data_IF_953630543406
#
_entry.id   IF_953630543406
#
_cell.length_a   1.000
_cell.length_b   1.000
_cell.length_c   1.000
_cell.angle_alpha   90.00
_cell.angle_beta   90.00
_cell.angle_gamma   90.00
#
_symmetry.space_group_name_H-M   'P 1'
#
loop_
_entity.id
_entity.type
_entity.pdbx_description
1 polymer ?
#
# COMPACT_ATOMS: atom_id res chain seq x y z
N UNK A 1 10.12 14.89 -3.65
CA UNK A 1 8.97 14.47 -4.32
C UNK A 1 9.65 13.40 -5.47
N UNK A 2 8.90 11.74 -4.89
CA UNK A 2 9.56 10.81 -5.86
C UNK A 2 8.80 10.76 -7.24
N UNK A 3 9.08 10.33 -8.18
CA UNK A 3 8.72 10.02 -9.37
C UNK A 3 7.46 9.63 -9.61
N UNK A 4 6.90 9.51 -10.70
CA UNK A 4 5.51 9.21 -11.21
C UNK A 4 5.73 7.65 -11.37
N UNK A 5 4.66 6.81 -10.76
CA UNK A 5 4.41 5.56 -10.12
C UNK A 5 4.27 4.48 -11.78
N UNK A 6 5.29 3.92 -12.48
CA UNK A 6 4.22 3.09 -13.72
C UNK A 6 3.73 2.07 -12.98
N UNK A 7 2.50 1.39 -12.73
CA UNK A 7 2.03 0.20 -12.79
C UNK A 7 2.55 -1.22 -13.76
N UNK A 8 2.66 -0.47 -14.75
CA UNK A 8 3.73 -1.58 -15.59
C UNK A 8 2.46 -2.18 -16.78
N UNK A 9 2.55 -2.92 -17.33
CA UNK A 9 1.38 -3.49 -18.59
C UNK A 9 0.67 -4.64 -18.04
N UNK A 10 -0.21 -4.43 -17.89
CA UNK A 10 -1.82 -5.38 -17.25
C UNK A 10 -1.63 -5.27 -16.05
N UNK A 11 -1.66 -4.25 -15.28
CA UNK A 11 -1.62 -3.96 -13.72
C UNK A 11 -2.34 -3.05 -13.46
N UNK A 12 -3.49 -3.27 -13.39
CA UNK A 12 -4.64 -2.38 -13.04
C UNK A 12 -4.42 -0.96 -11.98
N UNK A 13 -4.15 -0.95 -11.33
CA UNK A 13 -3.65 -0.28 -9.59
C UNK A 13 -2.62 -0.32 -9.02
N UNK A 14 -1.65 0.66 -8.89
CA UNK A 14 -0.18 0.69 -7.88
C UNK A 14 -0.72 1.78 -7.12
N UNK A 15 0.22 1.68 -6.54
CA UNK A 15 0.47 3.13 -5.10
C UNK A 15 1.63 2.67 -4.04
N UNK A 16 1.13 3.49 -2.92
CA UNK A 16 1.86 3.38 -1.52
C UNK A 16 1.35 2.99 -0.92
N UNK A 17 1.78 2.01 0.30
CA UNK A 17 1.72 1.67 1.23
C UNK A 17 2.08 3.24 1.79
N UNK A 18 1.67 3.57 2.59
CA UNK A 18 2.56 4.90 4.09
C UNK A 18 2.58 4.86 4.96
N UNK A 19 3.77 4.70 5.91
CA UNK A 19 3.80 4.18 7.45
C UNK A 19 4.46 5.63 7.68
N UNK A 20 4.12 6.35 8.74
CA UNK A 20 4.82 6.86 10.00
C UNK A 20 5.65 6.19 10.89
N UNK A 21 6.85 7.47 11.18
CA UNK A 21 7.87 6.49 12.01
C UNK A 21 7.50 7.01 13.24
N UNK A 22 6.89 8.48 13.55
CA UNK A 22 6.54 8.91 14.59
C UNK A 22 7.60 9.73 15.01
N UNK A 23 8.74 9.72 14.20
CA UNK A 23 10.12 10.87 14.22
C UNK A 23 9.61 11.95 13.59
N UNK A 24 8.33 12.28 13.31
CA UNK A 24 7.72 13.52 12.52
C UNK A 24 7.98 14.54 13.01
N UNK A 25 7.13 15.76 12.63
CA UNK A 25 6.67 17.16 13.14
C UNK A 25 5.38 17.30 13.28
N UNK A 26 4.68 17.89 14.18
CA UNK A 26 3.36 18.17 14.63
C UNK A 26 2.20 17.24 14.76
N UNK A 27 1.46 16.46 13.89
CA UNK A 27 0.81 15.41 14.05
C UNK A 27 1.18 14.55 13.75
N UNK A 28 2.30 14.02 13.25
CA UNK A 28 3.05 13.00 12.22
C UNK A 28 3.98 12.66 13.47
N UNK A 29 4.02 13.63 14.95
CA UNK A 29 4.91 12.91 16.20
C UNK A 29 3.96 12.16 16.91
N UNK A 30 4.26 10.51 17.05
CA UNK A 30 3.88 10.36 18.33
C UNK A 30 4.87 9.28 18.77
N UNK A 31 4.25 8.57 19.97
CA UNK A 31 4.99 7.88 20.81
C UNK A 31 5.21 6.26 20.17
N UNK A 32 5.19 6.00 18.54
CA UNK A 32 5.58 4.69 17.52
C UNK A 32 5.24 5.14 16.57
N UNK A 33 5.28 3.91 15.77
CA UNK A 33 4.94 4.08 14.34
C UNK A 33 3.33 3.50 13.63
N UNK A 34 3.26 4.37 13.10
CA UNK A 34 1.59 4.34 13.00
C UNK A 34 1.67 3.70 11.03
N UNK A 35 0.63 3.80 10.60
CA UNK A 35 -0.13 3.36 9.50
C UNK A 35 -0.57 5.04 9.13
N UNK A 36 -0.21 5.45 8.30
CA UNK A 36 -0.63 6.78 7.34
C UNK A 36 -2.02 6.21 6.31
N UNK A 37 -1.85 5.64 5.77
CA UNK A 37 -2.68 5.13 4.69
C UNK A 37 -1.93 4.37 3.27
N UNK A 38 -3.27 3.64 2.24
CA UNK A 38 -2.95 3.46 1.13
C UNK A 38 -3.20 3.89 -0.23
N UNK A 39 -2.26 4.98 -0.66
CA UNK A 39 -2.43 5.39 -1.58
C UNK A 39 -2.42 4.78 -3.56
N UNK A 40 -3.26 4.54 -4.15
CA UNK A 40 -3.56 4.51 -5.00
C UNK A 40 -2.38 5.97 -6.42
N UNK A 41 -1.87 5.22 -6.88
CA UNK A 41 -0.58 6.21 -7.52
C UNK A 41 -1.59 6.47 -8.57
N UNK A 42 -2.85 7.43 -8.70
CA UNK A 42 -3.82 8.17 -9.89
C UNK A 42 -3.11 9.05 -10.19
N UNK A 43 -3.41 9.49 -11.83
CA UNK A 43 -2.91 11.13 -12.24
C UNK A 43 -2.94 11.80 -11.37
N UNK A 44 -2.04 12.82 -11.09
CA UNK A 44 -0.20 12.70 -11.74
C UNK A 44 0.59 11.86 -11.45
N UNK A 45 0.63 11.32 -9.98
CA UNK A 45 1.04 10.24 -9.01
C UNK A 45 1.97 9.27 -9.95
N UNK A 46 0.67 8.71 -11.18
CA UNK A 46 1.04 7.31 -11.23
C UNK A 46 0.67 7.23 -12.52
N UNK A 47 0.12 5.93 -12.74
CA UNK A 47 -0.59 5.44 -13.87
C UNK A 47 -1.48 4.53 -13.50
N UNK A 48 -1.68 3.90 -12.10
CA UNK A 48 -2.84 3.36 -11.32
C UNK A 48 -4.57 4.45 -12.28
N UNK A 49 -5.12 3.37 -12.56
CA UNK A 49 -6.71 3.40 -12.80
C UNK A 49 -7.18 3.95 -11.23
N UNK A 50 -8.09 4.94 -11.44
CA UNK A 50 -8.96 5.24 -10.57
C UNK A 50 -10.06 3.83 -10.80
N UNK A 51 -10.16 2.93 -9.92
CA UNK A 51 -11.23 2.15 -10.00
C UNK A 51 -12.39 2.04 -8.59
N UNK A 52 -13.74 2.67 -8.84
CA UNK A 52 -14.59 2.60 -7.78
C UNK A 52 -14.87 1.95 -7.16
N UNK A 53 -15.43 1.53 -6.30
CA UNK A 53 -15.94 0.85 -5.16
C UNK A 53 -17.01 0.12 -5.84
N UNK A 54 -18.00 -0.99 -5.57
CA UNK A 54 -19.19 -1.12 -5.24
C UNK A 54 -20.31 -0.73 -4.49
N UNK A 55 -19.47 -0.08 -3.39
CA UNK A 55 -20.02 0.80 -2.27
C UNK A 55 -18.98 1.69 -1.91
N UNK A 56 -19.71 3.28 -1.88
CA UNK A 56 -18.75 4.35 -1.76
C UNK A 56 -18.83 5.05 -0.51
N UNK A 57 -19.88 3.86 0.69
CA UNK A 57 -20.15 4.55 1.55
C UNK A 57 -19.00 5.05 2.70
N UNK A 58 -19.01 6.11 3.08
CA UNK A 58 -18.16 6.23 4.48
C UNK A 58 -18.28 5.02 5.55
N UNK A 59 -16.73 4.84 6.36
CA UNK A 59 -16.68 3.90 6.89
C UNK A 59 -17.00 4.55 8.71
N UNK A 60 -18.23 3.93 8.89
CA UNK A 60 -18.28 4.35 10.57
C UNK A 60 -18.11 3.40 11.71
N UNK A 61 -17.02 1.91 11.23
CA UNK A 61 -16.32 1.46 12.21
C UNK A 61 -14.90 2.16 12.24
N UNK A 62 -14.06 2.03 13.77
CA UNK A 62 -12.63 2.18 13.77
C UNK A 62 -11.90 1.05 13.22
N UNK A 63 -10.88 0.95 12.25
CA UNK A 63 -9.85 0.11 12.43
C UNK A 63 -9.12 0.05 13.19
N UNK A 64 -8.74 -1.00 14.25
CA UNK A 64 -7.51 -1.26 15.10
C UNK A 64 -5.93 -0.41 14.99
N UNK A 65 -5.66 -0.27 13.39
CA UNK A 65 -4.58 -0.22 12.78
C UNK A 65 -4.37 1.45 12.65
N UNK A 66 -5.31 2.31 12.59
CA UNK A 66 -5.09 3.24 12.75
C UNK A 66 -5.26 4.05 14.32
N UNK A 67 -6.03 3.25 15.10
CA UNK A 67 -5.53 3.62 16.97
C UNK A 67 -3.95 3.84 17.36
N UNK A 68 -3.17 3.67 16.68
CA UNK A 68 -1.89 3.28 16.94
C UNK A 68 -1.22 5.35 17.18
N UNK A 69 -1.67 6.15 15.88
CA UNK A 69 -1.58 7.77 16.33
C UNK A 69 -1.67 8.01 17.13
N UNK A 70 -3.05 7.46 18.19
CA UNK A 70 -3.62 7.62 19.84
C UNK A 70 -4.89 8.87 19.03
N UNK A 71 -5.01 9.89 20.11
CA UNK A 71 -5.97 11.00 20.18
C UNK A 71 -7.31 10.44 20.72
N UNK A 72 -8.52 11.80 20.32
CA UNK A 72 -10.13 11.28 20.33
C UNK A 72 -10.31 10.21 19.13
N UNK A 73 -11.43 9.35 19.59
CA UNK A 73 -12.19 8.66 18.63
C UNK A 73 -12.58 9.42 17.49
N UNK A 74 -13.14 10.78 17.43
CA UNK A 74 -13.34 11.61 16.31
C UNK A 74 -12.28 11.90 15.13
N UNK A 75 -11.49 12.03 16.23
CA UNK A 75 -10.20 12.31 15.03
C UNK A 75 -9.81 11.22 13.97
N UNK A 76 -9.74 10.00 14.66
CA UNK A 76 -9.33 8.47 13.91
C UNK A 76 -10.44 8.51 12.81
N UNK A 77 -11.56 8.50 13.42
CA UNK A 77 -12.69 8.75 12.40
C UNK A 77 -12.72 9.66 11.53
N UNK A 78 -12.44 10.68 11.62
CA UNK A 78 -12.40 12.00 10.38
C UNK A 78 -11.32 11.32 9.81
N UNK A 79 -9.78 10.74 10.24
CA UNK A 79 -8.73 10.46 9.65
C UNK A 79 -9.08 9.37 8.76
N UNK A 80 -9.74 7.90 8.71
CA UNK A 80 -10.20 7.21 7.97
C UNK A 80 -11.27 7.57 7.15
N UNK A 81 -12.02 8.13 7.31
CA UNK A 81 -13.00 8.78 6.30
C UNK A 81 -12.10 9.79 5.10
N UNK A 82 -10.83 10.58 5.82
CA UNK A 82 -10.18 11.02 4.57
C UNK A 82 -9.26 10.00 3.76
N UNK A 83 -8.69 9.01 4.59
CA UNK A 83 -8.63 8.19 3.54
C UNK A 83 -9.30 7.55 3.08
N UNK A 84 -10.19 6.79 2.97
CA UNK A 84 -11.36 6.71 2.38
C UNK A 84 -11.94 7.55 1.01
N UNK A 85 -12.10 8.58 1.28
CA UNK A 85 -12.68 9.59 0.67
C UNK A 85 -12.14 10.01 -0.30
N UNK A 86 -10.42 9.89 -0.09
CA UNK A 86 -9.53 10.74 -1.28
C UNK A 86 -8.59 9.42 -2.13
N UNK A 87 -8.66 8.77 -1.60
CA UNK A 87 -7.84 7.24 -1.71
C UNK A 87 -8.30 5.90 -1.92
N UNK A 88 -9.52 5.50 -0.96
CA UNK A 88 -9.83 4.29 -0.99
C UNK A 88 -10.91 4.44 -1.68
N UNK A 89 -11.58 4.83 -2.49
CA UNK A 89 -12.52 5.89 -3.68
C UNK A 89 -11.71 5.21 -4.83
N UNK A 90 -10.93 4.95 -5.09
CA UNK A 90 -10.14 4.62 -6.18
C UNK A 90 -9.40 3.10 -6.35
N UNK A 91 -9.77 2.69 -4.96
CA UNK A 91 -8.45 1.38 -4.62
C UNK A 91 -8.93 0.16 -5.69
N UNK A 92 -10.10 0.20 -6.37
CA UNK A 92 -10.82 -1.10 -6.78
C UNK A 92 -11.39 -2.29 -6.13
N UNK A 93 -10.94 -1.94 -4.59
CA UNK A 93 -11.78 -2.66 -3.23
C UNK A 93 -13.46 -2.56 -3.53
N UNK A 94 -13.62 -3.74 -2.58
CA UNK A 94 -15.70 -3.68 -2.84
C UNK A 94 -15.99 -2.47 -2.01
N UNK A 95 -15.42 -1.66 -0.83
CA UNK A 95 -16.04 -1.03 0.02
C UNK A 95 -14.96 -0.46 1.03
N UNK A 96 -15.60 0.82 2.18
CA UNK A 96 -14.41 0.98 3.13
C UNK A 96 -13.87 -0.55 3.89
N UNK A 97 -14.42 -1.03 4.20
CA UNK A 97 -14.50 -2.28 5.46
C UNK A 97 -13.53 -3.31 4.41
N UNK A 98 -13.69 -3.49 3.61
CA UNK A 98 -12.52 -4.20 2.35
C UNK A 98 -11.23 -3.43 2.36
N UNK A 99 -11.29 -2.18 2.10
CA UNK A 99 -10.34 -1.32 1.91
C UNK A 99 -9.33 -1.60 3.34
N UNK A 100 -9.69 -1.13 4.48
CA UNK A 100 -8.96 -0.87 5.19
C UNK A 100 -8.48 -2.18 6.11
N UNK A 101 -9.56 -3.28 5.92
CA UNK A 101 -9.23 -4.90 6.34
C UNK A 101 -7.68 -5.19 5.52
N UNK A 102 -7.80 -5.14 4.18
CA UNK A 102 -6.76 -4.73 3.17
C UNK A 102 -5.44 -4.12 3.82
N UNK A 103 -5.66 -2.78 3.81
CA UNK A 103 -4.74 -2.02 4.42
C UNK A 103 -3.72 -1.95 5.33
N UNK A 104 -4.61 -2.68 7.07
CA UNK A 104 -4.34 -3.49 8.32
C UNK A 104 -3.51 -4.49 7.84
N UNK A 105 -3.97 -5.41 7.02
CA UNK A 105 -3.23 -6.55 6.80
C UNK A 105 -1.75 -6.18 6.40
N UNK A 106 -1.46 -5.55 4.93
CA UNK A 106 -0.78 -5.33 4.72
C UNK A 106 0.24 -4.30 5.40
N UNK A 107 -0.06 -3.49 6.49
CA UNK A 107 0.84 -2.58 7.64
C UNK A 107 1.52 -3.54 8.21
N UNK A 108 0.63 -4.72 9.29
CA UNK A 108 0.72 -5.04 9.90
C UNK A 108 2.42 -5.89 10.06
N UNK A 109 3.11 -6.20 8.70
CA UNK A 109 4.42 -7.00 9.03
C UNK A 109 5.51 -6.04 8.59
N UNK A 110 5.41 -4.24 7.67
CA UNK A 110 6.09 -3.58 7.66
C UNK A 110 6.21 -2.41 8.84
N UNK A 111 4.90 -2.64 9.70
CA UNK A 111 5.37 -1.99 11.11
C UNK A 111 5.46 -2.22 12.08
N UNK A 112 6.05 -3.67 12.32
CA UNK A 112 6.89 -4.29 13.20
C UNK A 112 8.58 -4.30 12.97
N UNK A 113 8.56 -4.20 11.92
CA UNK A 113 9.74 -3.80 11.22
C UNK A 113 9.93 -2.37 11.02
N UNK A 114 9.49 -1.71 11.45
CA UNK A 114 10.07 -0.15 11.44
C UNK A 114 9.80 -0.23 13.08
N UNK A 115 9.22 -0.10 13.65
CA UNK A 115 9.26 -0.55 15.40
C UNK A 115 10.24 -0.82 15.66
N UNK A 116 10.98 -1.39 14.98
CA UNK A 116 12.30 -2.30 15.41
C UNK A 116 13.14 -1.37 15.02
N UNK A 117 13.43 -0.69 14.27
CA UNK A 117 14.25 0.09 13.57
C UNK A 117 14.17 1.27 14.29
N UNK A 118 12.90 2.09 14.50
CA UNK A 118 12.97 2.98 15.49
C UNK A 118 13.17 3.13 16.67
N UNK A 119 13.06 1.54 17.12
CA UNK A 119 13.67 1.64 18.61
C UNK A 119 15.27 1.45 18.86
N UNK A 120 15.74 0.78 17.49
CA UNK A 120 17.07 0.86 17.86
C UNK A 120 18.21 2.30 17.16
N UNK A 121 16.90 3.26 17.15
CA UNK A 121 17.78 4.31 17.16
C UNK A 121 18.14 5.05 16.05
N UNK A 122 17.48 4.36 14.51
CA UNK A 122 17.69 4.58 13.40
C UNK A 122 16.98 5.81 12.88
N UNK A 123 17.73 6.85 11.81
CA UNK A 123 17.38 7.79 11.56
C UNK A 123 16.33 7.66 9.55
N UNK A 124 15.88 7.94 9.14
CA UNK A 124 14.92 7.79 8.29
C UNK A 124 15.35 6.68 6.94
N UNK A 125 16.90 7.97 6.44
CA UNK A 125 17.83 6.90 5.95
C UNK A 125 17.82 5.15 6.22
N UNK A 126 18.53 5.16 7.84
CA UNK A 126 18.05 4.04 8.02
C UNK A 126 17.64 3.02 8.16
N UNK A 127 16.49 3.62 8.49
CA UNK A 127 14.70 3.11 8.69
C UNK A 127 14.54 2.51 7.42
N UNK A 128 14.58 3.58 6.30
CA UNK A 128 14.30 2.88 5.08
C UNK A 128 15.46 1.46 4.33
N UNK A 129 16.55 1.76 4.53
CA UNK A 129 17.38 0.48 4.58
C UNK A 129 16.94 -0.62 5.14
N UNK A 130 17.04 -0.30 6.47
CA UNK A 130 16.25 -1.64 7.30
C UNK A 130 15.00 -2.56 6.35
N UNK A 131 14.17 -1.88 6.47
CA UNK A 131 13.33 -1.99 5.81
C UNK A 131 13.43 -2.47 4.35
N UNK A 132 14.08 -2.72 3.66
CA UNK A 132 14.47 -2.70 2.32
C UNK A 132 14.97 -4.20 2.69
N UNK A 133 16.16 -4.35 3.34
CA UNK A 133 17.18 -5.11 3.80
C UNK A 133 15.65 -6.51 4.34
N UNK A 134 14.63 -6.43 5.01
CA UNK A 134 14.19 -6.93 5.97
C UNK A 134 13.11 -7.32 4.83
N UNK A 135 12.73 -7.23 3.24
CA UNK A 135 11.93 -7.99 2.29
C UNK A 135 10.70 -6.79 1.75
N UNK A 136 10.70 -5.53 2.18
CA UNK A 136 9.73 -4.53 2.25
C UNK A 136 10.19 -4.16 1.26
N UNK A 137 9.02 -3.60 -0.08
CA UNK A 137 9.48 -3.10 -1.12
C UNK A 137 9.80 -1.59 -1.10
N UNK A 138 10.61 -1.04 -0.56
CA UNK A 138 10.73 0.28 -0.25
C UNK A 138 10.82 1.47 -1.71
N UNK A 139 9.36 1.99 -1.57
CA UNK A 139 9.77 3.07 -2.43
C UNK A 139 10.13 4.43 -2.41
N UNK A 140 10.40 5.00 -1.35
CA UNK A 140 11.17 5.73 -1.21
C UNK A 140 10.45 6.12 0.15
N UNK A 141 11.10 7.37 0.82
CA UNK A 141 10.72 8.36 1.83
C UNK A 141 10.02 9.49 1.57
N UNK A 142 9.49 10.03 2.88
CA UNK A 142 8.20 11.26 2.40
C UNK A 142 8.71 12.00 3.35
N UNK A 143 8.15 13.48 3.40
CA UNK A 143 8.26 14.12 4.61
C UNK A 143 7.90 13.74 5.50
N UNK A 144 8.16 14.62 6.83
CA UNK A 144 7.47 14.32 7.76
C UNK A 144 7.63 13.03 8.59
N UNK A 145 8.97 12.46 8.32
CA UNK A 145 9.48 11.36 8.75
C UNK A 145 8.83 9.82 8.11
N UNK A 146 8.38 10.29 6.72
CA UNK A 146 7.50 8.61 6.54
C UNK A 146 8.37 7.86 5.37
N UNK A 147 7.58 6.55 5.20
CA UNK A 147 8.08 5.86 4.59
C UNK A 147 7.27 5.19 3.64
N UNK A 148 7.44 5.04 2.30
CA UNK A 148 6.44 5.00 1.13
C UNK A 148 7.16 3.34 0.95
N UNK A 149 5.96 2.20 1.03
CA UNK A 149 6.17 1.07 0.51
C UNK A 149 5.87 0.86 -0.80
N UNK A 150 6.04 0.59 -2.11
CA UNK A 150 5.30 0.25 -3.25
C UNK A 150 4.33 -1.06 -2.97
N UNK A 151 3.36 -1.05 -3.90
CA UNK A 151 1.87 -1.93 -3.61
C UNK A 151 1.61 -1.56 -5.37
N UNK A 152 0.26 -2.85 -5.73
CA UNK A 152 -0.09 -3.77 -6.73
C UNK A 152 -1.53 -3.91 -6.63
N UNK A 153 -2.40 -3.87 -6.98
CA UNK A 153 -3.27 -5.04 -7.40
C UNK A 153 -4.15 -5.15 -8.89
N UNK A 154 -4.35 -6.30 -8.70
CA UNK A 154 -5.07 -7.13 -10.17
C UNK A 154 -6.46 -6.63 -9.95
N UNK A 155 -7.12 -6.92 -10.74
CA UNK A 155 -8.36 -6.78 -11.31
C UNK A 155 -9.83 -7.45 -10.33
N UNK A 156 -9.03 -8.20 -9.27
CA UNK A 156 -9.42 -8.92 -8.23
C UNK A 156 -9.52 -8.07 -6.76
N UNK A 157 -8.92 -6.42 -7.24
CA UNK A 157 -9.04 -5.42 -6.06
C UNK A 157 -8.49 -5.91 -4.69
N UNK A 158 -7.25 -7.17 -4.95
CA UNK A 158 -6.32 -7.36 -3.83
C UNK A 158 -4.99 -6.94 -4.11
N UNK A 159 -4.61 -6.42 -3.11
CA UNK A 159 -3.44 -4.91 -3.18
C UNK A 159 -2.23 -5.83 -1.76
N UNK A 160 -1.46 -5.98 -2.66
CA UNK A 160 0.11 -6.83 -2.10
C UNK A 160 1.08 -5.79 -2.43
N UNK A 161 2.10 -5.55 -1.49
CA UNK A 161 3.71 -5.72 -1.52
C UNK A 161 3.87 -5.69 -2.37
N UNK A 162 4.67 -5.16 -3.14
CA UNK A 162 5.84 -5.78 -4.36
C UNK A 162 6.53 -4.55 -4.92
N UNK A 163 7.93 -4.75 -5.31
CA UNK A 163 8.84 -3.44 -6.09
C UNK A 163 8.24 -3.79 -7.22
N UNK A 164 7.95 -2.20 -8.00
CA UNK A 164 7.40 -2.16 -9.06
C UNK A 164 8.07 -3.07 -10.19
N UNK A 165 8.73 -3.12 -10.22
CA UNK A 165 9.37 -3.92 -11.70
C UNK A 165 8.77 -5.74 -11.50
N UNK A 166 7.91 -5.60 -10.25
CA UNK A 166 7.51 -7.38 -9.87
C UNK A 166 5.65 -7.02 -10.05
N UNK A 167 5.56 -5.97 -10.57
CA UNK A 167 4.11 -5.59 -10.10
C UNK A 167 3.28 -6.35 -11.96
N UNK A 168 3.93 -6.28 -12.85
CA UNK A 168 3.02 -6.84 -14.05
C UNK A 168 3.14 -8.57 -13.42
N UNK A 169 4.04 -9.40 -12.75
CA UNK A 169 4.39 -10.66 -12.03
C UNK A 169 3.34 -10.80 -11.14
N UNK A 170 2.85 -10.37 -10.21
CA UNK A 170 1.98 -9.92 -9.23
C UNK A 170 0.52 -9.77 -9.33
N UNK A 171 0.77 -8.68 -9.99
CA UNK A 171 -0.82 -8.19 -10.25
C UNK A 171 -1.33 -8.18 -11.42
N UNK A 172 -0.40 -8.39 -12.75
CA UNK A 172 -0.83 -8.06 -13.89
C UNK A 172 -1.78 -8.92 -14.47
N UNK A 173 -2.10 -9.86 -13.66
CA UNK A 173 -3.36 -11.12 -14.51
C UNK A 173 -3.12 -11.82 -15.94
N UNK A 174 -1.85 -11.73 -16.07
CA UNK A 174 -1.47 -12.22 -17.27
C UNK A 174 -1.71 -13.78 -17.79
N UNK A 175 -2.37 -14.26 -18.81
CA UNK A 175 -2.80 -15.59 -18.65
C UNK A 175 -1.25 -16.55 -18.38
N UNK A 176 -1.08 -17.68 -17.91
CA UNK A 176 -0.05 -18.18 -17.74
C UNK A 176 0.30 -18.67 -19.33
N UNK A 177 1.41 -18.90 -19.17
CA UNK A 177 2.50 -19.37 -20.73
C UNK A 177 1.42 -20.15 -21.18
N UNK A 178 1.30 -19.93 -22.54
CA UNK A 178 0.32 -21.01 -22.84
C UNK A 178 1.25 -21.95 -23.13
N UNK A 179 -0.15 -23.01 -23.08
CA UNK A 179 0.80 -24.59 -23.32
C UNK A 179 1.52 -24.65 -24.68
N UNK A 180 2.68 -25.19 -24.44
CA UNK A 180 3.31 -25.33 -25.48
C UNK A 180 2.79 -26.62 -26.65
N UNK A 181 2.90 -26.05 -28.17
CA UNK A 181 2.36 -26.94 -28.67
C UNK A 181 2.42 -28.66 -28.90
N UNK A 182 1.21 -29.22 -29.13
CA UNK A 182 1.15 -30.39 -28.97
C UNK A 182 1.76 -31.26 -29.27
N UNK A 183 2.83 -32.60 -29.00
CA UNK A 183 3.66 -33.48 -29.79
C UNK A 183 2.53 -33.57 -30.82
N UNK A 184 3.26 -33.80 -31.89
CA UNK A 184 2.31 -34.29 -33.51
C UNK A 184 2.34 -35.81 -32.81
N UNK A 185 0.93 -36.44 -33.52
CA UNK A 185 0.61 -38.26 -33.50
C UNK A 185 1.17 -39.27 -33.60
N UNK A 186 1.96 -39.69 -33.29
CA UNK A 186 2.68 -41.48 -33.69
C UNK A 186 2.27 -41.25 -34.90
N UNK A 187 3.61 -41.55 -36.29
CA UNK A 187 3.62 -42.02 -37.53
C UNK A 187 2.59 -43.01 -37.30
N UNK A 188 2.27 -43.43 -38.59
CA UNK A 188 1.13 -45.26 -38.85
C UNK A 188 2.32 -46.36 -38.90
#
# INVERSE_FOLDING_TARGET
>A
HGSTMDCGKGVPLCGTLVLETGQGDGVYHHDGPALHGMWPAVSPYGTSSCVAPQDDTDPEDIFECYQAEGGPVSHIQWFEQHEWQKHGTCAGVRNSTDFFTQVCALAAGPLKTLSGAVTAGLDLVGIADQMQRSGHCVWGTMAHSQIALSACAGLDGKWRLADVKDFPRVCGGGPGPAPGPAPPPPAP
#
